data_IF_867330027677
#
_entry.id   IF_867330027677
#
_cell.length_a   1.000
_cell.length_b   1.000
_cell.length_c   1.000
_cell.angle_alpha   90.00
_cell.angle_beta   90.00
_cell.angle_gamma   90.00
#
_symmetry.space_group_name_H-M   'P 1'
#
loop_
_entity.id
_entity.type
_entity.pdbx_description
1 polymer ?
#
# COMPACT_ATOMS: atom_id res chain seq x y z
N UNK A 1 19.87 -0.91 -6.89
CA UNK A 1 18.42 -0.63 -6.74
C UNK A 1 18.18 -1.02 -5.30
N UNK A 2 16.83 -0.27 -5.04
CA UNK A 2 16.24 -0.21 -3.90
C UNK A 2 15.19 -1.16 -3.82
N UNK A 3 15.15 -1.84 -2.92
CA UNK A 3 13.81 -2.88 -2.95
C UNK A 3 12.54 -2.45 -2.98
N UNK A 4 12.48 -1.23 -2.51
CA UNK A 4 11.22 -0.26 -2.16
C UNK A 4 11.10 0.46 -3.27
N UNK A 5 11.94 1.02 -4.30
CA UNK A 5 11.71 1.67 -5.43
C UNK A 5 11.25 0.27 -5.98
N UNK A 6 11.72 -1.06 -6.16
CA UNK A 6 11.49 -2.41 -7.16
C UNK A 6 9.96 -2.49 -7.02
N UNK A 7 9.28 -2.60 -5.63
CA UNK A 7 8.14 -2.69 -5.26
C UNK A 7 7.17 -1.79 -5.94
N UNK A 8 7.07 -0.51 -5.36
CA UNK A 8 6.83 0.68 -6.37
C UNK A 8 6.46 1.10 -7.32
N UNK A 9 7.34 0.37 -8.57
CA UNK A 9 7.48 0.58 -9.55
C UNK A 9 6.89 -0.67 -10.32
N UNK A 10 6.75 -1.99 -10.28
CA UNK A 10 6.23 -3.04 -10.83
C UNK A 10 5.12 -3.67 -10.02
N UNK A 11 4.77 -3.27 -8.82
CA UNK A 11 3.10 -3.47 -8.15
C UNK A 11 2.81 -2.26 -8.40
N UNK A 12 0.61 -3.49 -8.36
CA UNK A 12 -0.36 -2.34 -8.26
C UNK A 12 -0.03 -1.47 -6.94
N UNK A 13 -0.69 -0.50 -7.05
CA UNK A 13 -1.10 0.51 -6.21
C UNK A 13 -1.93 -0.21 -5.10
N UNK A 14 -2.84 -1.19 -5.13
CA UNK A 14 -3.68 -1.26 -4.39
C UNK A 14 -2.68 -2.63 -3.43
N UNK A 15 -1.82 -3.16 -3.91
CA UNK A 15 -1.16 -4.16 -3.15
C UNK A 15 -0.26 -3.86 -2.36
N UNK A 16 0.39 -2.78 -3.24
CA UNK A 16 1.31 -1.58 -2.51
C UNK A 16 0.65 -1.68 -0.79
N UNK A 17 -0.84 -0.46 -0.94
CA UNK A 17 -1.47 -0.14 -0.07
C UNK A 17 -1.74 -1.09 1.13
N UNK A 18 -2.13 -2.20 0.36
CA UNK A 18 -2.59 -3.11 0.96
C UNK A 18 -1.71 -3.65 2.04
N UNK A 19 -0.05 -3.93 2.01
CA UNK A 19 0.95 -4.68 2.39
C UNK A 19 1.29 -2.84 3.62
N UNK A 20 2.03 -1.90 2.86
CA UNK A 20 2.76 -0.85 3.56
C UNK A 20 1.84 0.42 4.32
N UNK A 21 0.31 0.18 4.26
CA UNK A 21 -0.20 0.87 5.19
C UNK A 21 -0.78 0.07 7.10
N UNK A 22 0.08 -0.95 6.97
CA UNK A 22 0.20 -1.47 7.77
C UNK A 22 1.76 -1.50 9.08
N UNK A 23 2.71 -0.65 7.91
CA UNK A 23 3.78 0.11 8.48
C UNK A 23 3.92 1.42 8.54
N UNK A 24 3.04 1.69 7.67
CA UNK A 24 3.48 3.12 7.80
C UNK A 24 2.22 4.11 7.70
N UNK A 25 1.90 5.26 8.35
CA UNK A 25 0.79 5.96 8.09
C UNK A 25 0.40 6.60 6.85
N UNK A 26 -0.66 7.49 6.53
CA UNK A 26 -0.85 7.74 4.99
C UNK A 26 0.27 8.83 4.50
N UNK A 27 0.47 9.71 5.55
CA UNK A 27 1.35 10.66 4.73
C UNK A 27 2.67 9.84 4.58
N UNK A 28 3.66 9.00 5.36
CA UNK A 28 4.60 8.68 4.80
C UNK A 28 5.04 7.69 3.82
N UNK A 29 3.27 6.76 3.65
CA UNK A 29 3.34 6.08 2.23
C UNK A 29 3.33 7.10 0.94
N UNK A 30 2.55 8.02 1.28
CA UNK A 30 2.06 9.03 0.44
C UNK A 30 3.72 9.62 -0.56
N UNK A 31 4.42 10.04 0.32
CA UNK A 31 6.06 10.48 0.05
C UNK A 31 6.38 9.74 -0.12
N UNK A 32 5.95 7.79 0.21
CA UNK A 32 6.95 6.63 -0.28
C UNK A 32 6.69 6.63 -2.10
N UNK A 33 5.55 6.81 -2.10
CA UNK A 33 5.25 6.20 -3.83
C UNK A 33 5.20 7.55 -4.59
N UNK A 34 5.28 8.44 -3.96
CA UNK A 34 5.97 9.84 -4.79
C UNK A 34 7.29 9.70 -5.18
N UNK A 35 8.08 9.54 -4.17
CA UNK A 35 9.39 9.30 -4.49
C UNK A 35 9.82 8.54 -5.76
N UNK A 36 9.28 7.15 -5.87
CA UNK A 36 9.22 6.15 -6.87
C UNK A 36 8.99 6.39 -7.92
N UNK A 37 7.04 6.71 -7.88
CA UNK A 37 6.41 6.35 -8.82
C UNK A 37 5.74 7.54 -8.69
N UNK A 38 5.60 8.56 -9.20
CA UNK A 38 4.76 9.96 -8.73
C UNK A 38 3.91 10.25 -9.43
N UNK A 39 3.44 9.38 -10.71
CA UNK A 39 2.01 8.62 -11.52
C UNK A 39 1.21 8.39 -10.85
N UNK A 40 1.28 7.12 -10.06
CA UNK A 40 0.55 6.41 -9.42
C UNK A 40 -0.15 7.05 -8.31
N UNK A 41 0.01 8.31 -7.68
CA UNK A 41 -0.82 8.80 -6.75
C UNK A 41 -0.75 10.45 -7.05
N UNK A 42 -1.12 10.88 -8.49
CA UNK A 42 -1.12 12.55 -9.08
C UNK A 42 -2.77 12.96 -9.03
N UNK A 43 -3.61 12.00 -9.17
CA UNK A 43 -4.74 12.70 -8.75
C UNK A 43 -5.59 11.70 -7.75
N UNK A 44 -5.22 11.57 -6.70
CA UNK A 44 -6.28 11.06 -5.62
C UNK A 44 -6.47 9.70 -5.81
N UNK A 45 -5.37 9.08 -6.22
CA UNK A 45 -5.47 7.52 -6.44
C UNK A 45 -5.61 6.90 -5.20
N UNK A 46 -4.50 7.01 -4.21
CA UNK A 46 -4.47 6.97 -3.26
C UNK A 46 -5.35 6.83 -2.08
N UNK A 47 -6.14 7.86 -1.99
CA UNK A 47 -7.39 7.86 -1.26
C UNK A 47 -8.69 6.82 -1.37
N UNK A 48 -8.64 6.94 -2.81
CA UNK A 48 -9.69 6.29 -3.71
C UNK A 48 -9.24 4.50 -3.43
N UNK A 49 -7.92 4.54 -3.17
CA UNK A 49 -7.62 3.32 -3.14
C UNK A 49 -7.48 2.92 -1.35
N UNK A 50 -7.41 3.48 -0.42
CA UNK A 50 -7.89 3.49 0.89
C UNK A 50 -9.61 3.15 0.83
N UNK A 51 -10.49 3.95 0.63
CA UNK A 51 -11.47 3.91 -0.03
C UNK A 51 -12.34 2.53 0.15
N UNK A 52 -11.87 2.37 -0.74
CA UNK A 52 -11.82 0.76 -2.16
C UNK A 52 -11.80 -0.53 -0.55
N UNK A 53 -10.29 -0.42 -0.35
CA UNK A 53 -9.95 -0.99 0.64
C UNK A 53 -10.46 -1.22 1.94
N UNK A 54 -11.25 0.00 2.60
CA UNK A 54 -11.66 -0.20 3.61
C UNK A 54 -13.26 -0.29 3.30
N UNK A 55 -13.94 -0.79 2.84
CA UNK A 55 -15.21 -0.84 1.82
C UNK A 55 -15.22 -2.19 1.68
N UNK A 56 -13.82 -2.41 1.00
CA UNK A 56 -13.84 -4.46 1.15
C UNK A 56 -13.28 -5.09 2.42
N UNK A 57 -13.19 -4.18 3.66
CA UNK A 57 -12.95 -4.89 4.63
C UNK A 57 -11.83 -5.56 4.62
N UNK A 58 -10.78 -4.93 3.73
CA UNK A 58 -9.11 -5.59 3.03
C UNK A 58 -8.54 -4.59 4.34
N UNK A 59 -8.44 -3.55 4.66
CA UNK A 59 -7.92 -2.81 5.62
C UNK A 59 -8.95 -2.55 6.56
N UNK A 60 -8.75 -2.43 8.03
CA UNK A 60 -9.36 -1.71 8.61
C UNK A 60 -8.52 -0.64 9.64
N UNK A 61 -9.45 0.27 10.41
CA UNK A 61 -8.73 1.49 10.97
C UNK A 61 -8.06 1.10 12.29
N UNK A 62 -6.89 1.20 12.43
CA UNK A 62 -5.69 0.76 13.27
C UNK A 62 -5.19 2.07 14.30
N UNK A 63 -4.22 1.87 15.07
CA UNK A 63 -3.80 2.95 16.32
C UNK A 63 -2.51 4.04 15.42
N UNK A 64 -2.64 4.77 16.06
CA UNK A 64 -1.44 5.75 15.32
C UNK A 64 -1.32 6.04 13.85
N UNK A 65 -2.45 6.49 13.00
CA UNK A 65 -2.66 6.16 11.60
C UNK A 65 -2.12 5.42 10.53
N UNK A 66 -2.10 4.13 11.51
CA UNK A 66 -1.78 2.86 10.84
C UNK A 66 -2.49 2.10 10.81
N UNK A 67 -2.76 1.01 9.41
CA UNK A 67 -3.92 0.46 9.13
C UNK A 67 -3.78 -1.10 9.82
N UNK A 68 -4.81 -1.76 10.38
CA UNK A 68 -4.73 -3.46 10.39
C UNK A 68 -5.20 -3.81 9.45
N UNK A 69 -5.01 -5.39 9.15
CA UNK A 69 -5.47 -6.12 8.67
C UNK A 69 -7.19 -6.35 9.14
N UNK A 70 -7.86 -6.52 8.20
CA UNK A 70 -9.15 -6.78 7.68
C UNK A 70 -9.38 -7.75 7.58
N UNK A 71 -11.04 -8.23 8.35
CA UNK A 71 -11.37 -9.44 7.80
C UNK A 71 -11.30 -10.32 6.86
N UNK A 72 -11.23 -9.42 5.24
CA UNK A 72 -10.67 -9.93 4.23
C UNK A 72 -9.37 -10.00 3.50
N UNK A 73 -8.40 -9.40 4.65
CA UNK A 73 -6.88 -9.37 4.03
C UNK A 73 -6.47 -10.82 3.59
N UNK A 74 -5.72 -10.43 2.52
CA UNK A 74 -5.25 -11.66 1.56
C UNK A 74 -3.67 -11.12 1.58
N UNK A 75 -2.71 -11.51 1.74
CA UNK A 75 -1.29 -11.35 1.22
C UNK A 75 -1.40 -10.78 -0.18
N UNK A 76 -0.97 -9.88 -0.76
CA UNK A 76 -0.65 -9.71 -1.83
C UNK A 76 0.67 -10.67 -2.69
N UNK A 77 0.82 -11.13 -4.28
CA UNK A 77 1.52 -12.47 -4.72
C UNK A 77 3.27 -11.92 -4.37
N UNK A 78 3.46 -10.99 -4.30
CA UNK A 78 4.68 -9.70 -4.24
C UNK A 78 5.24 -10.38 -3.19
N UNK A 79 4.43 -10.48 -1.78
CA UNK A 79 4.37 -10.82 -0.56
C UNK A 79 4.84 -12.12 -0.44
N UNK A 80 4.03 -12.96 -0.91
CA UNK A 80 4.07 -14.11 -1.05
C UNK A 80 5.12 -14.51 -1.45
N UNK A 81 5.55 -14.67 -2.49
CA UNK A 81 6.93 -14.86 -3.46
C UNK A 81 8.08 -15.01 -2.73
N UNK A 82 7.83 -13.50 -1.77
CA UNK A 82 9.17 -13.39 -1.27
C UNK A 82 10.07 -12.40 -2.61
N UNK A 83 9.31 -12.09 -3.47
CA UNK A 83 9.83 -11.61 -4.84
C UNK A 83 11.08 -10.89 -4.77
N UNK A 84 11.20 -9.65 -3.92
CA UNK A 84 12.53 -8.94 -3.58
C UNK A 84 12.79 -8.94 -2.47
N UNK A 85 13.31 -10.24 -2.36
CA UNK A 85 13.70 -10.25 -0.46
C UNK A 85 15.37 -11.61 -0.91
#
# INVERSE_FOLDING_TARGET
MNIIEQIVKNEPLEEIVTVFALLKPLPHLDMMIRRHNPELVQHGELERTYTKLFEAGILAIGQKGLCIKGPNWKAPKFFLEKRYT
#
